data_IF_084671519165
#
_entry.id   IF_084671519165
#
_cell.length_a   1.000
_cell.length_b   1.000
_cell.length_c   1.000
_cell.angle_alpha   90.00
_cell.angle_beta   90.00
_cell.angle_gamma   90.00
#
_symmetry.space_group_name_H-M   'P 1'
#
loop_
_entity.id
_entity.type
_entity.pdbx_description
1 polymer ?
#
# COMPACT_ATOMS: atom_id res chain seq x y z
N UNK A 1 4.01 -43.00 7.22
CA UNK A 1 4.71 -41.64 7.59
C UNK A 1 3.78 -41.02 7.11
N UNK A 2 3.26 -40.27 7.61
CA UNK A 2 2.19 -39.20 6.92
C UNK A 2 2.79 -37.78 6.91
N UNK A 3 2.51 -37.10 5.52
CA UNK A 3 3.61 -35.77 5.50
C UNK A 3 3.37 -35.06 6.56
N UNK A 4 4.91 -34.53 6.79
CA UNK A 4 4.55 -33.42 8.08
C UNK A 4 3.79 -31.98 7.14
N UNK A 5 2.74 -31.06 8.16
CA UNK A 5 2.29 -30.23 7.60
C UNK A 5 2.49 -29.63 6.07
N UNK A 6 1.32 -29.99 5.07
CA UNK A 6 1.60 -29.22 4.04
C UNK A 6 0.61 -27.88 4.17
N UNK A 7 1.78 -26.56 3.28
CA UNK A 7 1.05 -25.66 3.20
C UNK A 7 1.19 -25.50 1.89
N UNK A 8 -0.48 -25.08 0.93
CA UNK A 8 -0.38 -24.48 -0.17
C UNK A 8 -0.36 -23.41 0.27
N UNK A 9 0.80 -22.72 -1.05
CA UNK A 9 0.95 -21.07 -1.14
C UNK A 9 -0.11 -20.00 -1.89
N UNK A 10 -0.84 -19.38 -1.45
CA UNK A 10 -1.86 -18.74 -2.16
C UNK A 10 -1.41 -17.36 -2.39
N UNK A 11 -1.41 -16.29 -3.45
CA UNK A 11 -1.22 -15.36 -3.63
C UNK A 11 -2.02 -14.58 -2.95
N UNK A 12 -1.80 -12.89 -2.06
CA UNK A 12 -2.89 -12.13 -1.61
C UNK A 12 -3.28 -11.34 -3.20
N UNK A 13 -2.23 -11.20 -3.86
CA UNK A 13 -2.32 -9.82 -4.77
C UNK A 13 -2.61 -10.73 -6.27
N UNK A 14 -3.44 -10.36 -7.04
CA UNK A 14 -3.27 -11.02 -8.88
C UNK A 14 -2.29 -10.37 -9.28
N UNK A 15 -1.74 -10.79 -10.26
CA UNK A 15 -0.92 -10.75 -11.74
C UNK A 15 -0.52 -11.75 -12.23
N UNK A 16 0.73 -11.18 -13.22
CA UNK A 16 1.60 -12.07 -13.87
C UNK A 16 2.54 -12.14 -13.14
N UNK A 17 3.11 -13.63 -12.88
CA UNK A 17 4.83 -14.49 -12.23
C UNK A 17 5.38 -13.75 -13.41
N UNK A 18 6.16 -12.72 -13.05
CA UNK A 18 7.88 -12.13 -13.11
C UNK A 18 8.64 -13.32 -13.10
N UNK A 19 8.63 -14.04 -11.93
CA UNK A 19 10.00 -14.85 -11.58
C UNK A 19 9.51 -16.22 -10.98
N UNK A 20 9.76 -16.91 -10.80
CA UNK A 20 9.77 -18.22 -9.64
C UNK A 20 11.43 -18.55 -9.31
N UNK A 21 11.70 -18.04 -7.88
CA UNK A 21 12.71 -18.13 -7.36
C UNK A 21 13.32 -19.45 -6.32
N UNK A 22 12.94 -20.17 -6.71
CA UNK A 22 13.28 -21.80 -5.97
C UNK A 22 13.42 -22.93 -6.91
N UNK A 23 14.39 -23.77 -6.74
CA UNK A 23 14.31 -25.07 -7.15
C UNK A 23 13.18 -26.42 -6.89
N UNK A 24 12.46 -27.09 -7.37
CA UNK A 24 11.89 -28.25 -7.01
C UNK A 24 12.68 -28.60 -6.31
N UNK A 25 11.87 -29.25 -4.82
CA UNK A 25 12.58 -29.93 -3.95
C UNK A 25 13.91 -29.06 -2.97
N UNK A 26 13.79 -28.24 -3.19
CA UNK A 26 14.95 -27.38 -2.55
C UNK A 26 14.51 -27.15 -1.01
N UNK A 27 15.06 -26.54 -0.19
CA UNK A 27 14.67 -26.62 1.29
C UNK A 27 14.80 -25.14 1.28
N UNK A 28 13.81 -24.41 2.11
CA UNK A 28 13.20 -23.24 1.84
C UNK A 28 13.19 -22.88 3.65
N UNK A 29 13.62 -21.82 3.55
CA UNK A 29 13.35 -21.23 5.15
C UNK A 29 12.54 -20.33 4.77
N UNK A 30 11.54 -19.97 6.18
CA UNK A 30 10.10 -19.10 6.59
C UNK A 30 10.76 -18.03 5.63
N UNK A 31 9.99 -16.94 4.90
CA UNK A 31 10.45 -15.57 4.84
C UNK A 31 11.38 -15.39 3.50
N UNK A 32 11.55 -17.00 2.70
CA UNK A 32 12.38 -17.03 1.31
C UNK A 32 11.33 -16.76 0.58
N UNK A 33 12.30 -16.05 -0.44
CA UNK A 33 10.84 -15.78 -2.28
C UNK A 33 11.22 -17.10 -2.60
N UNK A 34 9.66 -17.02 -2.87
CA UNK A 34 9.10 -18.49 -3.66
C UNK A 34 8.54 -17.50 -4.89
N UNK A 35 8.02 -17.41 -4.82
CA UNK A 35 7.61 -16.03 -6.68
C UNK A 35 7.35 -14.81 -6.49
N UNK A 36 8.03 -14.18 -7.52
CA UNK A 36 7.41 -12.44 -7.48
C UNK A 36 6.42 -12.91 -8.73
N UNK A 37 5.42 -11.72 -7.89
CA UNK A 37 4.16 -11.38 -9.10
C UNK A 37 4.89 -9.89 -9.61
N UNK A 38 4.52 -9.80 -10.61
CA UNK A 38 4.91 -8.79 -11.48
C UNK A 38 5.15 -6.93 -10.54
N UNK A 39 5.70 -6.12 -10.28
CA UNK A 39 5.51 -5.26 -8.98
C UNK A 39 5.18 -4.16 -9.90
N UNK A 40 5.55 -4.01 -10.97
CA UNK A 40 5.52 -2.68 -11.79
C UNK A 40 4.34 -2.04 -11.81
N UNK A 41 3.21 -2.34 -12.05
CA UNK A 41 1.79 -1.73 -11.83
C UNK A 41 1.67 -1.43 -10.39
N UNK A 42 1.96 -1.97 -9.09
CA UNK A 42 1.77 -1.92 -7.80
C UNK A 42 2.49 -0.81 -7.32
N UNK A 43 4.28 -1.04 -7.92
CA UNK A 43 5.25 0.16 -8.18
C UNK A 43 4.47 1.54 -8.37
N UNK A 44 4.15 1.17 -9.77
CA UNK A 44 3.40 2.78 -10.13
C UNK A 44 2.15 3.23 -9.31
N UNK A 45 1.42 2.27 -8.50
CA UNK A 45 0.29 2.96 -7.83
C UNK A 45 1.01 3.49 -6.41
N UNK A 46 1.84 2.70 -6.20
CA UNK A 46 2.22 3.28 -4.77
C UNK A 46 3.17 4.77 -5.07
N UNK A 47 3.56 5.01 -6.09
CA UNK A 47 4.31 6.63 -7.03
C UNK A 47 3.37 7.74 -6.88
N UNK A 48 2.09 7.24 -7.49
CA UNK A 48 1.01 7.84 -7.87
C UNK A 48 0.20 8.28 -6.62
N UNK A 49 -0.11 7.25 -5.63
CA UNK A 49 -0.32 8.07 -3.94
C UNK A 49 0.50 8.58 -3.26
N UNK A 50 2.03 8.62 -3.34
CA UNK A 50 2.80 9.35 -2.36
C UNK A 50 2.77 10.70 -3.53
N UNK A 51 2.62 11.11 -4.67
CA UNK A 51 2.44 12.21 -5.28
C UNK A 51 1.21 12.77 -5.14
N UNK A 52 0.29 12.18 -5.09
CA UNK A 52 -1.47 12.99 -4.49
C UNK A 52 -1.04 13.43 -2.87
N UNK A 53 -0.70 12.28 -1.73
CA UNK A 53 -0.13 12.55 -0.74
C UNK A 53 0.30 14.20 -0.39
N UNK A 54 1.80 14.45 -1.49
CA UNK A 54 2.23 15.32 -1.41
C UNK A 54 1.48 16.95 -1.48
N UNK A 55 0.60 16.27 -2.54
CA UNK A 55 -0.66 17.83 -3.02
C UNK A 55 -1.57 17.97 -2.41
N UNK A 56 -1.62 16.85 -1.41
CA UNK A 56 -2.41 17.08 -0.14
C UNK A 56 -2.01 17.38 0.99
N UNK A 57 -0.62 17.51 1.63
CA UNK A 57 0.06 17.90 2.72
C UNK A 57 0.38 19.43 2.62
N UNK A 58 0.71 19.78 0.95
CA UNK A 58 1.01 21.38 0.45
C UNK A 58 -0.51 21.90 0.48
N UNK A 59 -1.58 21.63 0.47
CA UNK A 59 -3.09 21.85 0.66
C UNK A 59 -3.76 22.31 2.03
N UNK A 60 -2.97 21.15 2.88
CA UNK A 60 -3.23 20.99 4.57
C UNK A 60 -2.60 22.46 4.78
N UNK A 61 -1.48 22.68 4.33
CA UNK A 61 -0.52 23.38 5.27
C UNK A 61 -0.61 24.74 4.99
N UNK A 62 -0.95 24.91 3.36
CA UNK A 62 -1.41 26.40 3.07
C UNK A 62 -3.08 26.40 3.61
N UNK A 63 -4.17 25.75 3.74
CA UNK A 63 -5.10 26.08 4.64
C UNK A 63 -4.86 26.30 6.09
N UNK A 64 -3.91 25.50 6.77
CA UNK A 64 -3.78 25.65 8.27
C UNK A 64 -3.07 27.46 8.06
N UNK A 65 -1.98 27.47 7.18
CA UNK A 65 -1.57 28.99 7.62
C UNK A 65 -3.15 30.15 6.82
N UNK A 66 -3.81 29.57 6.32
CA UNK A 66 -5.09 30.52 6.10
C UNK A 66 -5.95 30.62 7.09
N UNK A 67 -6.53 29.63 8.12
CA UNK A 67 -6.55 29.48 8.92
C UNK A 67 -6.28 30.36 10.53
N UNK A 68 -4.88 30.33 10.50
CA UNK A 68 -4.12 30.87 11.67
C UNK A 68 -4.43 32.20 11.65
N UNK A 69 -4.10 32.90 10.12
CA UNK A 69 -4.46 34.04 9.45
C UNK A 69 -5.60 34.50 9.58
N UNK A 70 -6.55 34.28 9.66
CA UNK A 70 -8.00 34.23 9.44
C UNK A 70 -8.27 34.14 11.46
N UNK A 71 -7.57 33.84 12.31
CA UNK A 71 -7.99 34.05 13.62
C UNK A 71 -7.25 35.20 14.41
N UNK A 72 -6.30 35.49 13.45
CA UNK A 72 -5.46 36.56 14.09
C UNK A 72 -6.26 37.74 13.72
N UNK A 73 -6.54 37.87 12.11
CA UNK A 73 -8.23 38.93 11.89
C UNK A 73 -9.00 39.08 12.13
N UNK A 74 -9.37 38.16 12.98
CA UNK A 74 -11.24 37.58 13.53
C UNK A 74 -10.22 38.66 14.69
N UNK A 75 -9.73 38.36 15.66
CA UNK A 75 -9.14 38.78 16.85
C UNK A 75 -8.92 40.61 16.91
N UNK A 76 -8.46 41.05 15.68
CA UNK A 76 -8.38 42.50 15.54
C UNK A 76 -9.68 43.38 14.91
N UNK A 77 -10.86 42.28 14.61
CA UNK A 77 -12.38 42.71 13.86
C UNK A 77 -11.68 42.85 12.30
N UNK A 78 -11.33 41.93 11.89
CA UNK A 78 -11.02 42.84 10.46
C UNK A 78 -11.05 41.44 9.29
N UNK A 79 -12.28 40.49 10.23
CA UNK A 79 -12.94 39.93 8.81
C UNK A 79 -14.17 38.97 9.95
N UNK A 80 -15.24 38.79 9.11
CA UNK A 80 -16.34 38.14 10.15
C UNK A 80 -15.74 36.61 10.87
N UNK A 81 -16.72 36.31 11.67
CA UNK A 81 -16.65 35.24 12.39
C UNK A 81 -17.23 33.47 11.81
N UNK A 82 -17.47 33.94 10.61
CA UNK A 82 -17.99 33.39 9.94
C UNK A 82 -17.20 32.89 8.58
N UNK A 83 -16.35 33.53 8.32
CA UNK A 83 -15.79 33.80 7.08
C UNK A 83 -14.13 33.18 7.89
N UNK A 84 -14.00 33.18 9.39
CA UNK A 84 -12.32 32.76 10.13
C UNK A 84 -13.40 31.23 10.37
N UNK A 85 -13.95 30.94 10.73
CA UNK A 85 -15.02 29.54 11.03
C UNK A 85 -14.47 28.80 9.86
N UNK A 86 -14.78 29.52 8.64
CA UNK A 86 -15.01 28.76 7.12
C UNK A 86 -13.32 28.17 6.80
N UNK A 87 -12.42 29.01 7.41
CA UNK A 87 -11.04 28.71 7.14
C UNK A 87 -10.50 27.69 8.15
N UNK A 88 -11.02 27.87 9.42
CA UNK A 88 -10.97 26.62 9.78
C UNK A 88 -11.34 25.26 9.96
N UNK A 89 -12.82 24.79 9.31
CA UNK A 89 -13.44 23.95 8.49
C UNK A 89 -12.51 23.52 7.78
N UNK A 90 -11.63 24.44 6.52
CA UNK A 90 -11.18 24.48 5.34
C UNK A 90 -9.92 23.47 6.12
N UNK A 91 -9.34 23.62 6.91
CA UNK A 91 -8.22 23.15 7.69
C UNK A 91 -8.52 21.56 7.74
N UNK A 92 -9.55 21.38 8.32
CA UNK A 92 -9.62 20.19 8.83
C UNK A 92 -10.25 19.58 7.78
N UNK A 93 -10.67 19.70 6.72
CA UNK A 93 -11.21 18.93 5.66
C UNK A 93 -10.09 18.56 5.11
N UNK A 94 -8.97 19.43 4.55
CA UNK A 94 -7.84 19.26 4.21
C UNK A 94 -6.79 18.30 5.12
N UNK A 95 -6.70 18.50 6.35
CA UNK A 95 -6.18 17.21 7.14
C UNK A 95 -7.16 15.97 6.98
N UNK A 96 -8.40 15.58 7.23
CA UNK A 96 -8.90 14.62 6.40
C UNK A 96 -8.74 14.15 5.35
N UNK A 97 -8.23 14.64 4.32
CA UNK A 97 -7.68 14.24 2.72
C UNK A 97 -6.33 13.74 3.06
N UNK A 98 -5.74 14.47 3.75
CA UNK A 98 -4.28 13.71 3.93
C UNK A 98 -4.53 12.70 4.78
N UNK A 99 -5.32 12.39 6.06
CA UNK A 99 -5.52 11.10 6.41
C UNK A 99 -5.97 9.94 5.28
N UNK A 100 -6.91 10.30 5.05
CA UNK A 100 -7.42 9.80 3.57
C UNK A 100 -6.60 8.79 2.49
N UNK A 101 -5.79 9.87 2.04
CA UNK A 101 -4.89 9.50 1.10
C UNK A 101 -3.66 8.84 1.43
N UNK A 102 -3.26 8.73 2.87
CA UNK A 102 -2.30 8.25 3.65
C UNK A 102 -2.68 6.72 3.20
N UNK A 103 -4.07 6.55 4.38
CA UNK A 103 -4.47 5.23 4.27
C UNK A 103 -4.89 4.52 2.85
N UNK A 104 -4.91 5.28 1.62
CA UNK A 104 -4.75 4.50 0.66
C UNK A 104 -3.23 3.84 -0.01
N UNK A 105 -2.38 5.16 0.18
CA UNK A 105 -0.63 4.65 0.00
C UNK A 105 -0.68 3.63 0.83
N UNK A 106 -0.85 3.46 2.13
CA UNK A 106 -0.43 2.19 2.98
C UNK A 106 -1.26 1.07 2.69
N UNK A 107 -2.21 0.98 1.98
CA UNK A 107 -2.82 -0.70 1.11
C UNK A 107 -2.47 -0.51 0.21
N UNK A 108 -1.48 0.28 -1.05
CA UNK A 108 -1.66 0.11 -1.94
C UNK A 108 0.42 -0.60 -1.92
N UNK A 109 0.79 0.18 -0.75
CA UNK A 109 2.45 0.11 0.33
C UNK A 109 2.32 -1.62 0.69
N UNK A 110 1.22 -1.94 1.09
CA UNK A 110 0.83 -3.33 1.18
C UNK A 110 0.90 -4.59 0.34
N UNK A 111 -0.10 -4.22 -1.03
CA UNK A 111 -0.19 -4.36 -1.72
C UNK A 111 1.04 -4.85 -2.69
N UNK A 112 1.75 -4.16 -3.10
CA UNK A 112 3.30 -4.00 -3.32
C UNK A 112 3.99 -4.86 -2.38
N UNK A 113 3.46 -5.25 -1.29
CA UNK A 113 4.60 -6.55 -0.30
C UNK A 113 4.07 -7.47 -0.74
N UNK A 114 2.70 -7.57 -0.86
CA UNK A 114 1.87 -9.00 -1.34
C UNK A 114 2.52 -9.18 -2.62
N UNK A 115 3.31 -8.73 -3.37
CA UNK A 115 3.69 -9.15 -4.98
C UNK A 115 5.38 -10.01 -4.64
N UNK A 116 5.31 -10.05 -3.84
CA UNK A 116 6.22 -11.23 -3.27
C UNK A 116 5.92 -12.23 -2.21
N UNK A 117 5.82 -13.61 -2.50
CA UNK A 117 5.18 -14.26 -2.60
C UNK A 117 6.53 -15.40 -1.44
N UNK A 118 5.79 -15.29 -0.37
CA UNK A 118 7.39 -16.18 0.95
C UNK A 118 6.80 -17.33 1.10
N UNK A 119 7.68 -17.77 2.09
CA UNK A 119 7.32 -19.11 2.36
C UNK A 119 6.78 -19.38 3.74
N UNK A 120 5.59 -19.44 4.23
CA UNK A 120 5.53 -19.16 5.82
C UNK A 120 5.71 -19.59 6.93
N UNK A 121 6.73 -21.11 6.65
CA UNK A 121 7.52 -21.88 7.43
C UNK A 121 8.51 -22.63 6.96
N UNK A 122 9.61 -22.87 7.44
CA UNK A 122 10.72 -24.26 6.86
C UNK A 122 9.83 -25.34 6.32
N UNK A 123 10.58 -25.53 5.30
CA UNK A 123 10.28 -26.81 4.93
C UNK A 123 10.84 -27.45 3.09
N UNK A 124 10.52 -28.17 2.62
CA UNK A 124 10.68 -28.48 1.46
C UNK A 124 9.81 -28.33 0.48
N UNK A 125 9.92 -27.40 -0.56
CA UNK A 125 9.44 -26.72 -2.34
C UNK A 125 8.71 -27.96 -2.42
N UNK A 126 7.28 -28.28 -2.73
CA UNK A 126 7.09 -29.11 -4.05
C UNK A 126 7.10 -28.49 -5.40
N UNK A 127 7.06 -29.18 -6.64
CA UNK A 127 6.89 -28.70 -7.90
C UNK A 127 5.66 -27.39 -8.09
N UNK A 128 6.46 -26.58 -8.76
CA UNK A 128 6.05 -25.68 -9.03
C UNK A 128 4.86 -25.87 -10.42
N UNK A 129 3.48 -25.94 -10.39
CA UNK A 129 2.78 -26.07 -11.04
C UNK A 129 2.61 -24.72 -12.33
N UNK A 130 3.16 -23.31 -11.78
CA UNK A 130 3.21 -22.07 -12.42
C UNK A 130 4.27 -21.97 -12.79
N UNK A 131 4.52 -21.73 -13.70
CA UNK A 131 5.88 -20.74 -14.69
C UNK A 131 6.05 -19.11 -14.22
N UNK A 132 7.09 -18.52 -14.60
CA UNK A 132 7.21 -17.07 -15.14
C UNK A 132 6.43 -16.78 -16.36
N UNK A 133 5.49 -15.74 -16.46
CA UNK A 133 4.61 -15.44 -17.72
C UNK A 133 3.07 -15.60 -17.33
N UNK A 134 2.56 -16.94 -16.14
CA UNK A 134 1.56 -17.17 -16.02
C UNK A 134 1.04 -16.28 -15.28
N UNK A 135 -0.45 -15.94 -15.52
CA UNK A 135 -2.09 -14.87 -14.64
C UNK A 135 -2.25 -15.56 -13.54
N UNK A 136 -1.78 -15.18 -12.34
CA UNK A 136 -2.13 -15.45 -11.19
C UNK A 136 -3.22 -14.77 -10.43
N UNK A 137 -4.56 -15.81 -9.57
CA UNK A 137 -5.46 -15.24 -9.32
C UNK A 137 -5.54 -14.84 -7.72
N UNK A 138 -5.72 -13.90 -7.22
CA UNK A 138 -5.72 -13.83 -5.31
C UNK A 138 -6.80 -14.99 -5.09
N UNK A 139 -5.68 -15.46 -3.92
CA UNK A 139 -6.71 -17.02 -3.32
C UNK A 139 -6.42 -17.96 -3.98
N UNK A 140 -5.76 -18.47 -5.72
CA UNK A 140 -5.34 -19.30 -5.96
C UNK A 140 -4.49 -19.96 -5.49
N UNK A 141 -4.65 -21.29 -5.44
CA UNK A 141 -3.19 -22.41 -4.98
C UNK A 141 -2.14 -22.40 -6.44
N UNK A 142 -0.51 -22.11 -5.65
CA UNK A 142 0.87 -22.05 -6.53
C UNK A 142 0.99 -23.10 -6.83
#
# INVERSE_FOLDING_TARGET
LEAPESVEIRPRVSGFIDKVAFEEGALVKKGDLLFQIDPRPFQAEVKRLQAQLQQARATQQRTVAEAERGERLRQKNAISAELADARVSAASEAKSAVAAIQAQLDKAQLDLSFTRVTAPIDGRVGRALITSGNLVNAGEAL
#
